data_IF_822239283715
#
_entry.id   IF_822239283715
#
_cell.length_a   1.000
_cell.length_b   1.000
_cell.length_c   1.000
_cell.angle_alpha   90.00
_cell.angle_beta   90.00
_cell.angle_gamma   90.00
#
_symmetry.space_group_name_H-M   'P 1'
#
loop_
_entity.id
_entity.type
_entity.pdbx_description
1 polymer ?
#
# COMPACT_ATOMS: atom_id res chain seq x y z
N UNK A 1 37.59 13.70 -35.13
CA UNK A 1 38.30 13.44 -33.56
C UNK A 1 36.97 14.61 -32.40
N UNK A 2 37.16 15.60 -32.22
CA UNK A 2 36.62 16.23 -31.22
C UNK A 2 34.72 16.35 -31.71
N UNK A 3 33.98 16.58 -32.36
CA UNK A 3 33.12 16.53 -33.26
C UNK A 3 32.31 14.83 -33.04
N UNK A 4 32.86 13.74 -33.48
CA UNK A 4 32.66 12.94 -33.20
C UNK A 4 32.85 12.30 -31.64
N UNK A 5 33.56 13.42 -30.80
CA UNK A 5 33.69 12.98 -29.27
C UNK A 5 32.02 13.08 -28.94
N UNK A 6 31.93 14.58 -29.02
CA UNK A 6 30.70 15.46 -28.78
C UNK A 6 29.42 14.27 -29.47
N UNK A 7 29.69 14.32 -30.32
CA UNK A 7 28.37 12.95 -31.19
C UNK A 7 28.31 12.05 -29.80
N UNK A 8 28.87 11.39 -30.13
CA UNK A 8 29.39 9.79 -29.04
C UNK A 8 28.46 10.08 -27.57
N UNK A 9 28.99 11.77 -27.04
CA UNK A 9 28.59 11.82 -25.49
C UNK A 9 27.24 12.08 -25.84
N UNK A 10 26.37 12.62 -26.76
CA UNK A 10 25.19 13.21 -26.69
C UNK A 10 24.31 12.05 -27.43
N UNK A 11 24.95 10.75 -27.81
CA UNK A 11 23.81 9.45 -27.97
C UNK A 11 24.30 9.01 -27.26
N UNK A 12 25.01 8.66 -26.14
CA UNK A 12 25.04 7.79 -24.57
C UNK A 12 24.49 8.56 -23.95
N UNK A 13 24.24 10.13 -23.75
CA UNK A 13 23.01 10.72 -22.95
C UNK A 13 22.27 10.56 -22.66
N UNK A 14 21.17 10.96 -24.35
CA UNK A 14 20.19 10.93 -24.71
C UNK A 14 19.88 9.22 -24.47
N UNK A 15 20.27 7.96 -24.74
CA UNK A 15 20.45 6.57 -24.59
C UNK A 15 19.84 6.44 -22.92
N UNK A 16 21.18 6.44 -22.61
CA UNK A 16 20.88 6.60 -20.93
C UNK A 16 19.86 7.36 -20.16
N UNK A 17 19.34 8.54 -20.71
CA UNK A 17 17.97 9.71 -20.62
C UNK A 17 16.94 8.69 -20.58
N UNK A 18 16.53 8.43 -22.25
CA UNK A 18 15.43 7.04 -22.31
C UNK A 18 15.56 6.30 -21.57
N UNK A 19 16.32 5.66 -21.58
CA UNK A 19 16.38 4.05 -20.51
C UNK A 19 15.97 4.48 -19.11
N UNK A 20 16.32 5.40 -18.51
CA UNK A 20 16.18 6.43 -17.03
C UNK A 20 14.49 6.33 -16.89
N UNK A 21 14.33 6.86 -18.03
CA UNK A 21 12.76 7.46 -17.87
C UNK A 21 11.77 6.47 -18.41
N UNK A 22 12.17 5.30 -19.58
CA UNK A 22 11.58 3.84 -20.06
C UNK A 22 11.58 2.81 -18.14
N UNK A 23 12.43 2.75 -17.51
CA UNK A 23 12.11 2.46 -16.54
C UNK A 23 11.20 2.73 -15.50
N UNK A 24 11.71 3.98 -15.07
CA UNK A 24 10.82 4.87 -14.19
C UNK A 24 9.20 4.68 -14.99
N UNK A 25 8.73 5.15 -15.99
CA UNK A 25 7.63 4.99 -16.55
C UNK A 25 6.63 3.60 -16.59
N UNK A 26 7.81 2.43 -16.28
CA UNK A 26 7.51 0.97 -16.48
C UNK A 26 6.84 0.77 -15.09
N UNK A 27 8.03 0.77 -14.26
CA UNK A 27 7.86 0.81 -12.70
C UNK A 27 6.27 1.65 -12.38
N UNK A 28 6.05 2.96 -12.56
CA UNK A 28 5.31 3.50 -12.33
C UNK A 28 3.93 2.87 -13.29
N UNK A 29 3.67 2.03 -14.41
CA UNK A 29 2.80 1.79 -14.99
C UNK A 29 2.56 0.91 -14.00
N UNK A 30 3.04 -0.27 -13.19
CA UNK A 30 3.22 -1.60 -12.78
C UNK A 30 2.09 -1.15 -11.47
N UNK A 31 3.02 -0.27 -10.89
CA UNK A 31 2.13 0.28 -9.12
C UNK A 31 0.51 0.75 -9.70
N UNK A 32 0.34 1.56 -10.55
CA UNK A 32 -1.27 1.89 -11.22
C UNK A 32 -1.57 0.71 -11.65
N UNK A 33 -1.13 -0.24 -12.23
CA UNK A 33 -1.76 -1.54 -12.75
C UNK A 33 -2.18 -2.59 -11.50
N UNK A 34 -1.56 -2.29 -10.52
CA UNK A 34 -1.60 -3.44 -9.69
C UNK A 34 -2.42 -2.35 -7.89
N UNK A 35 -3.57 -1.22 -9.07
CA UNK A 35 -4.08 -0.94 -7.96
C UNK A 35 -3.95 0.24 -7.15
N UNK A 36 -2.53 0.36 -6.90
CA UNK A 36 -1.80 1.00 -5.64
C UNK A 36 -1.95 2.51 -5.59
N UNK A 37 -2.64 2.77 -6.87
CA UNK A 37 -2.87 3.90 -7.42
C UNK A 37 -1.89 4.90 -7.86
N UNK A 38 -2.27 6.45 -8.36
CA UNK A 38 -1.29 7.25 -9.34
C UNK A 38 -0.21 7.69 -7.83
N UNK A 39 -0.41 8.32 -6.81
CA UNK A 39 0.12 8.70 -5.73
C UNK A 39 1.61 7.77 -5.21
N UNK A 40 1.20 6.68 -5.06
CA UNK A 40 2.53 5.87 -5.25
C UNK A 40 2.94 5.31 -6.10
N UNK A 41 2.14 5.29 -7.50
CA UNK A 41 3.26 5.31 -8.52
C UNK A 41 4.27 6.92 -8.89
N UNK A 42 4.10 7.83 -8.86
CA UNK A 42 4.59 8.89 -8.65
C UNK A 42 5.79 9.10 -7.36
N UNK A 43 5.96 8.14 -6.39
CA UNK A 43 6.86 8.02 -5.52
C UNK A 43 8.54 7.35 -6.57
N UNK A 44 8.13 6.61 -7.30
CA UNK A 44 9.36 6.46 -8.55
C UNK A 44 9.48 7.84 -9.07
N UNK A 45 10.81 7.87 -9.20
CA UNK A 45 12.03 8.78 -9.65
C UNK A 45 13.11 8.07 -10.43
N UNK A 46 13.43 9.11 -11.54
CA UNK A 46 14.80 9.17 -12.54
C UNK A 46 15.53 9.92 -12.46
N UNK A 47 16.55 9.92 -11.85
CA UNK A 47 17.71 11.11 -11.76
C UNK A 47 18.69 10.83 -13.26
N UNK A 48 19.36 11.85 -13.92
CA UNK A 48 20.41 11.63 -14.94
C UNK A 48 21.52 12.36 -14.42
N UNK A 49 22.73 12.04 -14.98
CA UNK A 49 23.90 12.50 -14.41
C UNK A 49 24.84 12.57 -15.72
N UNK A 50 25.93 13.44 -15.73
CA UNK A 50 25.39 14.91 -15.55
C UNK A 50 24.47 15.61 -15.78
N UNK A 51 24.09 16.81 -14.57
CA UNK A 51 22.69 17.41 -14.96
C UNK A 51 23.27 18.39 -16.10
N UNK A 52 22.79 18.53 -16.69
CA UNK A 52 22.39 19.82 -17.88
C UNK A 52 23.58 19.44 -18.97
N UNK A 53 24.59 18.68 -19.44
CA UNK A 53 25.46 18.31 -20.04
C UNK A 53 25.68 16.96 -20.41
N UNK A 54 25.98 16.66 -21.80
CA UNK A 54 26.38 15.80 -22.62
C UNK A 54 27.64 14.70 -21.69
N UNK A 55 27.47 13.65 -21.58
CA UNK A 55 28.71 13.05 -21.23
C UNK A 55 28.63 11.97 -21.47
N UNK A 56 30.12 10.75 -21.79
CA UNK A 56 30.40 9.69 -22.26
C UNK A 56 30.05 8.79 -21.40
N UNK A 57 30.34 9.21 -19.78
CA UNK A 57 30.18 8.81 -18.39
C UNK A 57 28.60 9.14 -18.06
N UNK A 58 27.93 9.15 -18.93
CA UNK A 58 26.34 9.98 -18.35
C UNK A 58 25.73 8.35 -17.55
N UNK A 59 25.26 8.77 -16.67
CA UNK A 59 24.79 7.78 -15.64
C UNK A 59 23.18 7.87 -15.41
N UNK A 60 22.05 7.01 -15.28
CA UNK A 60 20.76 6.96 -15.13
C UNK A 60 20.55 6.44 -13.26
N UNK A 61 19.93 7.00 -13.10
CA UNK A 61 19.72 6.07 -11.02
C UNK A 61 17.66 6.30 -11.15
N UNK A 62 16.94 5.57 -10.95
CA UNK A 62 16.15 5.04 -10.61
C UNK A 62 15.81 4.24 -9.45
N UNK A 63 14.73 5.29 -8.52
CA UNK A 63 14.83 4.84 -7.18
C UNK A 63 13.18 5.04 -6.68
N UNK A 64 12.67 4.30 -5.57
CA UNK A 64 11.45 5.10 -5.29
C UNK A 64 11.75 5.68 -4.05
N UNK A 65 10.39 6.95 -3.46
CA UNK A 65 10.55 7.42 -2.09
C UNK A 65 9.96 6.66 -1.24
N UNK A 66 9.22 5.29 -1.55
CA UNK A 66 8.20 4.16 -1.01
C UNK A 66 9.16 2.78 -0.87
N UNK A 67 10.35 3.28 -0.58
CA UNK A 67 11.24 1.60 -0.40
C UNK A 67 10.53 0.64 -0.23
N UNK A 68 10.47 0.83 1.51
CA UNK A 68 10.09 -0.14 2.73
C UNK A 68 8.69 -0.99 1.76
N UNK A 69 7.84 -0.15 1.39
CA UNK A 69 6.29 -0.24 0.72
C UNK A 69 6.79 -0.84 -0.30
N UNK A 70 7.78 -0.97 -1.50
CA UNK A 70 7.90 -1.47 -2.77
C UNK A 70 8.73 -2.73 -2.39
N UNK A 71 9.46 -2.95 -1.73
CA UNK A 71 10.26 -4.10 -0.87
C UNK A 71 9.47 -4.74 -0.77
N UNK A 72 8.38 -5.02 0.19
CA UNK A 72 7.30 -5.71 1.06
C UNK A 72 6.72 -6.32 -0.32
N UNK A 73 5.87 -5.94 -1.72
CA UNK A 73 5.99 -6.05 -2.63
C UNK A 73 6.43 -6.50 -3.31
N UNK A 74 7.48 -6.68 -3.68
CA UNK A 74 8.34 -7.39 -4.81
C UNK A 74 8.94 -8.54 -4.10
N UNK A 75 9.19 -8.82 -2.51
CA UNK A 75 9.58 -9.93 -1.72
C UNK A 75 8.59 -10.57 -1.02
N UNK A 76 6.89 -10.26 -1.30
CA UNK A 76 5.73 -11.03 -0.79
C UNK A 76 6.03 -11.10 0.28
N UNK A 77 6.39 -10.03 1.12
CA UNK A 77 6.53 -10.14 2.70
C UNK A 77 5.60 -10.48 3.41
N UNK A 78 5.93 -11.07 4.78
CA UNK A 78 5.04 -11.31 5.77
C UNK A 78 4.97 -10.23 6.92
N UNK A 79 3.38 -9.78 7.17
CA UNK A 79 3.31 -8.89 8.19
C UNK A 79 3.01 -9.41 9.10
N UNK A 80 3.10 -9.53 10.03
CA UNK A 80 3.22 -10.01 11.46
C UNK A 80 2.75 -8.70 12.59
N UNK A 81 2.13 -9.15 13.87
CA UNK A 81 2.06 -8.28 14.77
C UNK A 81 3.29 -7.85 15.75
N UNK A 82 3.66 -6.71 15.97
CA UNK A 82 5.11 -6.44 16.66
C UNK A 82 4.70 -6.82 18.74
N UNK A 83 3.92 -6.73 18.73
CA UNK A 83 3.61 -6.53 20.70
C UNK A 83 2.65 -7.73 20.74
N UNK A 84 2.14 -8.58 19.95
CA UNK A 84 1.76 -9.83 20.42
C UNK A 84 1.37 -10.97 19.02
N UNK A 85 0.79 -11.51 19.20
CA UNK A 85 -0.13 -12.84 18.68
C UNK A 85 -0.94 -12.46 17.30
N UNK A 86 -1.98 -11.77 17.57
CA UNK A 86 -2.44 -10.91 16.64
C UNK A 86 -2.58 -9.83 16.02
N UNK A 87 -2.94 -10.05 14.42
CA UNK A 87 -2.77 -8.84 13.42
C UNK A 87 -4.65 -8.56 13.84
N UNK A 88 -4.75 -7.38 14.26
CA UNK A 88 -6.23 -7.07 14.76
C UNK A 88 -6.92 -5.76 13.03
N UNK A 89 -7.70 -6.37 12.64
CA UNK A 89 -7.83 -6.07 11.13
C UNK A 89 -9.33 -4.94 11.24
N UNK A 90 -9.51 -3.98 11.60
CA UNK A 90 -11.06 -3.72 11.41
C UNK A 90 -11.65 -4.09 10.54
N UNK A 91 -13.33 -4.43 10.80
CA UNK A 91 -14.45 -4.84 9.82
C UNK A 91 -15.23 -3.05 9.51
N UNK A 92 -15.73 -3.09 8.75
CA UNK A 92 -16.58 -1.54 8.53
C UNK A 92 -17.16 -1.24 9.16
N UNK A 93 -17.80 -2.49 10.10
CA UNK A 93 -18.81 -2.15 11.04
C UNK A 93 -17.96 -1.34 12.45
N UNK A 94 -16.42 -1.79 12.59
CA UNK A 94 -15.77 -1.26 13.77
C UNK A 94 -15.64 0.68 13.82
N UNK A 95 -15.32 1.70 14.69
CA UNK A 95 -15.71 2.91 14.38
C UNK A 95 -14.15 3.54 13.59
N UNK A 96 -14.17 4.87 12.99
CA UNK A 96 -12.78 4.74 11.92
C UNK A 96 -11.85 5.35 13.00
N UNK A 97 -11.97 5.82 13.59
CA UNK A 97 -10.88 6.03 15.43
C UNK A 97 -11.79 5.87 16.82
N UNK A 98 -10.34 5.34 17.28
CA UNK A 98 -11.08 5.35 18.76
C UNK A 98 -10.60 6.17 19.35
N UNK A 99 -10.51 5.75 20.78
CA UNK A 99 -10.19 6.98 22.25
C UNK A 99 -8.90 7.60 21.34
N UNK A 100 -9.08 9.50 22.19
CA UNK A 100 -8.13 10.32 21.35
C UNK A 100 -8.33 10.31 19.87
N UNK A 101 -8.71 10.19 19.01
CA UNK A 101 -8.81 10.48 17.75
C UNK A 101 -7.77 9.54 16.73
N UNK A 102 -7.47 8.52 16.92
CA UNK A 102 -6.36 7.65 16.71
C UNK A 102 -6.60 6.82 15.53
N UNK A 103 -6.25 6.16 14.78
CA UNK A 103 -6.47 5.24 13.71
C UNK A 103 -7.27 3.84 14.97
N UNK A 104 -8.15 3.48 14.10
CA UNK A 104 -8.69 2.09 15.34
C UNK A 104 -7.75 1.18 15.36
N UNK A 105 -7.79 0.85 16.77
CA UNK A 105 -7.52 -0.87 17.27
C UNK A 105 -7.97 -1.17 18.41
N UNK A 106 -7.97 -3.01 18.42
CA UNK A 106 -8.20 -2.57 19.88
C UNK A 106 -7.70 -2.28 21.50
N UNK A 107 -7.38 -1.87 21.44
CA UNK A 107 -5.95 -0.85 22.74
C UNK A 107 -6.96 0.41 22.81
N UNK A 108 -7.22 1.31 21.54
CA UNK A 108 -8.08 2.45 22.07
C UNK A 108 -9.85 2.08 21.11
N UNK A 109 -9.71 0.92 21.38
CA UNK A 109 -11.59 0.98 20.99
C UNK A 109 -12.32 1.78 22.06
N UNK A 110 -13.42 2.57 21.71
CA UNK A 110 -14.28 3.25 22.58
C UNK A 110 -15.27 2.31 23.57
N UNK A 111 -15.46 1.51 24.17
CA UNK A 111 -15.80 0.91 25.15
C UNK A 111 -16.91 1.46 25.76
N UNK A 112 -16.96 2.13 25.90
CA UNK A 112 -18.10 3.19 26.76
C UNK A 112 -19.22 3.13 25.66
N UNK A 113 -18.78 3.82 24.47
CA UNK A 113 -19.72 4.12 23.22
C UNK A 113 -20.59 2.77 22.95
N UNK A 114 -19.91 1.41 22.45
CA UNK A 114 -20.28 0.81 21.69
C UNK A 114 -20.62 -0.54 22.30
N UNK A 115 -19.53 -0.99 23.80
CA UNK A 115 -19.81 -2.30 24.82
C UNK A 115 -18.35 -2.49 24.75
N UNK A 116 -17.61 -3.51 25.58
CA UNK A 116 -16.75 -4.21 25.78
C UNK A 116 -16.55 -5.12 24.70
N UNK A 117 -15.28 -4.90 24.10
CA UNK A 117 -14.54 -6.60 23.31
C UNK A 117 -14.57 -7.80 24.09
N UNK A 118 -15.32 -8.88 23.02
CA UNK A 118 -15.12 -10.13 23.70
C UNK A 118 -14.28 -10.94 22.34
N UNK A 119 -13.70 -12.04 23.01
CA UNK A 119 -12.47 -12.16 22.60
C UNK A 119 -13.80 -13.99 21.64
N UNK A 120 -13.37 -14.30 20.66
CA UNK A 120 -14.00 -15.08 20.00
C UNK A 120 -12.85 -15.99 19.13
N UNK A 121 -12.58 -17.15 19.98
CA UNK A 121 -11.61 -18.28 19.18
C UNK A 121 -12.54 -18.81 17.96
N UNK A 122 -11.95 -19.30 16.69
CA UNK A 122 -12.24 -20.12 15.97
C UNK A 122 -10.89 -21.12 15.09
N UNK A 123 -11.07 -21.91 15.52
CA UNK A 123 -10.34 -23.17 14.95
C UNK A 123 -10.43 -23.09 13.46
N UNK A 124 -9.07 -22.90 13.06
CA UNK A 124 -9.00 -23.00 11.20
C UNK A 124 -9.33 -21.84 10.69
N UNK A 125 -9.94 -20.64 11.49
CA UNK A 125 -10.97 -19.42 10.91
C UNK A 125 -9.85 -18.70 11.73
N UNK A 126 -9.99 -16.96 10.79
CA UNK A 126 -9.66 -15.96 11.37
C UNK A 126 -10.47 -15.76 13.15
N UNK A 127 -9.95 -15.71 14.12
CA UNK A 127 -10.30 -15.35 15.40
C UNK A 127 -10.90 -13.84 15.40
N UNK A 128 -11.98 -13.41 16.73
CA UNK A 128 -12.82 -12.38 16.28
C UNK A 128 -12.66 -11.79 17.70
N UNK A 129 -12.57 -10.02 17.62
CA UNK A 129 -12.65 -9.62 18.58
C UNK A 129 -14.61 -8.72 18.30
N UNK A 130 -15.34 -9.22 18.65
CA UNK A 130 -17.08 -8.80 18.92
C UNK A 130 -17.43 -7.93 19.77
N UNK A 131 -18.47 -7.40 19.67
CA UNK A 131 -19.50 -6.38 20.63
C UNK A 131 -20.55 -7.37 20.86
N UNK A 132 -20.91 -7.88 22.10
CA UNK A 132 -22.41 -8.30 22.43
C UNK A 132 -23.33 -7.37 22.45
N UNK A 133 -24.38 -7.41 22.14
CA UNK A 133 -25.77 -6.35 22.63
C UNK A 133 -25.72 -5.20 21.86
N UNK A 134 -25.26 -5.24 20.75
CA UNK A 134 -24.92 -4.54 20.06
C UNK A 134 -26.79 -4.27 19.30
N UNK A 135 -27.08 -2.95 18.78
CA UNK A 135 -28.30 -2.44 18.18
C UNK A 135 -27.90 -1.61 16.96
N UNK A 136 -28.49 -1.83 15.91
CA UNK A 136 -28.15 -1.07 15.05
C UNK A 136 -28.82 -0.21 14.60
N UNK A 137 -28.23 1.14 14.14
CA UNK A 137 -28.32 2.62 14.81
C UNK A 137 -28.69 3.17 12.69
N UNK A 138 -29.60 3.42 12.76
CA UNK A 138 -30.29 4.06 11.25
C UNK A 138 -30.55 5.71 11.07
N UNK A 139 -30.62 5.93 10.12
CA UNK A 139 -30.40 7.57 9.65
C UNK A 139 -31.77 7.70 9.66
N UNK A 140 -32.54 8.24 10.60
CA UNK A 140 -34.07 8.83 10.53
C UNK A 140 -34.93 9.28 9.28
N UNK A 141 -33.67 9.83 8.88
CA UNK A 141 -34.15 10.53 7.11
C UNK A 141 -34.29 9.13 5.86
N UNK A 142 -33.24 8.54 5.99
CA UNK A 142 -33.18 7.99 4.94
C UNK A 142 -33.06 5.87 4.94
N UNK A 143 -33.53 5.84 6.31
CA UNK A 143 -33.44 4.70 6.87
C UNK A 143 -31.76 3.96 6.32
N UNK A 144 -30.95 4.37 6.03
CA UNK A 144 -29.80 3.38 5.83
C UNK A 144 -29.45 3.07 7.36
N UNK A 145 -28.48 2.26 7.29
CA UNK A 145 -27.39 1.66 8.12
C UNK A 145 -26.56 2.83 8.73
N UNK A 146 -26.36 3.54 9.78
CA UNK A 146 -25.33 3.94 10.21
C UNK A 146 -23.80 3.66 11.23
N UNK A 147 -24.56 2.63 11.50
CA UNK A 147 -23.58 1.66 12.29
C UNK A 147 -24.53 0.65 13.44
N UNK A 148 -23.36 0.70 14.50
CA UNK A 148 -24.34 -0.34 15.50
C UNK A 148 -23.51 0.56 16.60
N UNK A 149 -24.64 0.67 17.70
CA UNK A 149 -24.50 1.09 19.24
C UNK A 149 -24.33 0.15 20.33
N UNK A 150 -24.19 0.42 21.81
CA UNK A 150 -23.99 -0.16 22.87
C UNK A 150 -26.10 -0.42 23.13
N UNK A 151 -26.64 -1.28 23.52
CA UNK A 151 -27.95 -1.74 23.78
C UNK A 151 -28.12 -0.65 25.06
N UNK A 152 -28.92 0.07 25.65
CA UNK A 152 -29.88 0.19 26.49
C UNK A 152 -30.20 -0.55 27.72
N UNK A 153 -29.87 -0.96 28.82
CA UNK A 153 -29.93 -1.30 29.62
C UNK A 153 -31.79 -2.57 29.75
N UNK A 154 -32.28 -1.39 29.70
CA UNK A 154 -33.93 -1.76 29.47
C UNK A 154 -33.93 -2.98 28.00
N UNK A 155 -33.38 -2.78 26.99
CA UNK A 155 -33.12 -3.43 25.66
C UNK A 155 -32.32 -4.55 25.92
N UNK A 156 -31.49 -4.53 26.84
CA UNK A 156 -30.58 -6.25 27.30
C UNK A 156 -31.68 -6.42 27.81
N UNK A 157 -32.72 -6.47 28.93
CA UNK A 157 -33.11 -6.79 30.13
C UNK A 157 -34.86 -7.51 29.09
N UNK A 158 -34.93 -7.11 28.24
CA UNK A 158 -36.08 -7.40 27.34
C UNK A 158 -35.51 -8.10 26.05
N UNK A 159 -34.26 -8.45 25.75
CA UNK A 159 -33.74 -9.73 24.82
C UNK A 159 -33.77 -8.73 23.40
N UNK A 160 -34.28 -7.57 23.20
CA UNK A 160 -34.88 -6.96 21.99
C UNK A 160 -34.10 -5.93 20.91
N UNK A 161 -34.04 -7.00 20.00
CA UNK A 161 -32.90 -6.00 18.90
C UNK A 161 -31.49 -6.06 18.79
N UNK A 162 -31.09 -7.05 19.85
CA UNK A 162 -29.74 -7.21 20.15
C UNK A 162 -29.14 -8.10 18.84
N UNK A 163 -27.69 -7.97 18.80
CA UNK A 163 -26.93 -8.64 17.77
C UNK A 163 -25.59 -8.35 17.92
N UNK A 164 -24.94 -9.36 18.05
CA UNK A 164 -23.29 -10.02 17.72
C UNK A 164 -22.29 -9.06 16.91
N UNK A 165 -21.90 -8.43 16.74
CA UNK A 165 -21.13 -7.34 16.25
C UNK A 165 -19.75 -7.82 16.05
N UNK A 166 -19.33 -7.92 14.78
CA UNK A 166 -17.87 -8.21 14.43
C UNK A 166 -17.19 -6.84 14.25
N UNK A 167 -15.90 -6.43 15.31
CA UNK A 167 -15.31 -5.31 15.33
C UNK A 167 -13.95 -5.43 14.55
N UNK A 168 -13.52 -6.81 14.65
CA UNK A 168 -12.06 -6.78 14.31
C UNK A 168 -11.92 -8.25 13.97
N UNK A 169 -11.46 -8.56 13.12
CA UNK A 169 -10.53 -9.65 12.36
C UNK A 169 -9.52 -9.59 12.90
N UNK A 170 -9.26 -11.17 14.03
CA UNK A 170 -7.61 -11.58 14.25
C UNK A 170 -6.94 -12.45 13.68
N UNK A 171 -6.30 -12.13 12.68
CA UNK A 171 -5.22 -12.72 12.30
C UNK A 171 -3.74 -13.04 12.36
N UNK A 172 -2.84 -14.39 12.42
CA UNK A 172 -1.85 -14.42 13.36
C UNK A 172 -0.56 -13.70 12.50
N UNK A 173 -0.88 -13.72 10.71
CA UNK A 173 -0.15 -12.75 9.72
C UNK A 173 -0.64 -12.56 8.89
N UNK A 174 -0.18 -11.69 7.38
CA UNK A 174 -0.73 -11.50 5.70
C UNK A 174 0.14 -11.85 5.33
N UNK A 175 0.66 -12.33 4.44
CA UNK A 175 1.39 -12.29 3.18
C UNK A 175 1.31 -10.60 1.96
N UNK A 176 1.72 -10.20 1.62
CA UNK A 176 1.71 -9.27 0.69
C UNK A 176 1.91 -9.81 -0.71
N UNK A 177 0.84 -9.78 -1.65
CA UNK A 177 1.02 -10.17 -3.04
C UNK A 177 1.72 -9.46 -3.71
N UNK A 178 2.87 -10.20 -4.50
CA UNK A 178 3.67 -10.00 -5.49
C UNK A 178 3.23 -9.00 -6.40
N UNK A 179 3.11 -7.77 -6.06
CA UNK A 179 2.53 -6.73 -7.16
C UNK A 179 3.65 -6.03 -8.35
N UNK A 180 5.23 -5.86 -7.96
CA UNK A 180 5.84 -5.28 -8.79
C UNK A 180 7.00 -5.88 -9.07
N UNK A 181 7.74 -5.81 -9.88
CA UNK A 181 9.05 -6.42 -9.90
C UNK A 181 10.51 -5.62 -10.65
N UNK A 182 10.79 -5.02 -9.76
CA UNK A 182 12.02 -3.98 -9.84
C UNK A 182 12.98 -4.68 -10.38
N UNK A 183 14.08 -5.61 -10.11
CA UNK A 183 15.15 -6.42 -10.83
C UNK A 183 15.08 -6.87 -12.27
N UNK A 184 13.68 -7.37 -12.14
CA UNK A 184 13.07 -7.69 -13.68
C UNK A 184 12.87 -6.33 -14.54
N UNK A 185 12.18 -5.89 -14.60
CA UNK A 185 12.11 -4.60 -15.65
C UNK A 185 13.64 -3.75 -15.30
N UNK A 186 14.13 -3.78 -14.25
CA UNK A 186 15.54 -2.76 -14.43
C UNK A 186 16.54 -3.58 -15.28
N UNK A 187 16.68 -4.97 -15.68
CA UNK A 187 17.39 -5.82 -16.26
C UNK A 187 17.34 -5.75 -17.82
N UNK A 188 15.66 -5.48 -18.17
CA UNK A 188 14.97 -5.46 -19.27
C UNK A 188 15.31 -3.78 -19.70
N UNK A 189 15.56 -3.21 -19.02
CA UNK A 189 15.91 -2.20 -19.54
C UNK A 189 17.20 -1.66 -19.75
N UNK A 190 18.02 -2.01 -18.74
CA UNK A 190 19.72 -2.36 -18.85
C UNK A 190 19.82 -3.01 -20.61
N UNK A 191 19.47 -3.95 -20.63
CA UNK A 191 19.54 -4.90 -21.65
C UNK A 191 19.12 -4.36 -22.89
N UNK A 192 18.14 -2.89 -23.06
CA UNK A 192 17.71 -2.54 -24.59
C UNK A 192 18.80 -1.13 -24.31
N UNK A 193 19.70 -0.69 -23.33
CA UNK A 193 20.50 0.29 -23.41
C UNK A 193 21.20 0.64 -24.22
N UNK A 194 22.68 0.24 -24.92
CA UNK A 194 23.15 -0.29 -26.38
C UNK A 194 22.40 0.12 -27.41
N UNK A 195 21.08 -0.64 -27.23
CA UNK A 195 20.19 -0.15 -28.51
C UNK A 195 20.13 1.24 -28.70
N UNK A 196 19.47 1.61 -27.63
CA UNK A 196 18.65 3.05 -27.66
C UNK A 196 19.98 4.12 -27.65
N UNK A 197 21.21 3.55 -26.99
CA UNK A 197 22.48 4.34 -27.43
C UNK A 197 22.92 4.54 -29.31
N UNK A 198 22.86 3.11 -29.70
CA UNK A 198 22.77 3.37 -31.25
C UNK A 198 21.59 4.34 -31.82
N UNK A 199 20.50 3.88 -31.68
CA UNK A 199 19.18 4.62 -32.02
C UNK A 199 19.65 6.77 -32.08
N UNK A 200 20.33 6.95 -30.99
CA UNK A 200 20.96 8.32 -30.72
C UNK A 200 22.23 8.23 -31.23
N UNK A 201 22.43 7.50 -32.29
CA UNK A 201 23.56 7.73 -32.84
C UNK A 201 23.78 8.52 -34.01
N UNK A 202 24.20 9.52 -34.46
CA UNK A 202 23.69 10.09 -35.62
C UNK A 202 24.28 8.95 -37.24
N UNK A 203 23.92 9.53 -38.21
CA UNK A 203 25.12 8.86 -39.07
C UNK A 203 25.96 9.52 -39.61
#
# INVERSE_FOLDING_TARGET
MKAEFATAERAVTLGVRETTDGLKMSMRRQVTSAGLGQRMANTWRGDNYPKGQNSIRAAGVVYTKASRIMEGFEDAAVIRSKDGWWLAIPTPNAPKRGVGGKRINPSNFPEHTYGRLRFVYRSGKPSLLVVDNARASYNRKSGQLRGFRKASDRAVSKGSGLTTVVMFWLVPQVQLPRLITFNTEAKRWFDRLPQLILKNWPD
#
